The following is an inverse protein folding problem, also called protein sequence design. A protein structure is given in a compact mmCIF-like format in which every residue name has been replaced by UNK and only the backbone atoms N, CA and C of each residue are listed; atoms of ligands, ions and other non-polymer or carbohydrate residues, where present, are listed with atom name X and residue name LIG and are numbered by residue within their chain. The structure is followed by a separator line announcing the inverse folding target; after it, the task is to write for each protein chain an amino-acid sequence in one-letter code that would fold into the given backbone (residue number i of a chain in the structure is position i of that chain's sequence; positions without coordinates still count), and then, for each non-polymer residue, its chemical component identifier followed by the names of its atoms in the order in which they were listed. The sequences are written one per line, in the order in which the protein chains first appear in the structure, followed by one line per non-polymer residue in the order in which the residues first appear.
data_IF_503151329618
#
_entry.id   IF_503151329618
#
_cell.length_a   1.000
_cell.length_b   1.000
_cell.length_c   1.000
_cell.angle_alpha   90.00
_cell.angle_beta   90.00
_cell.angle_gamma   90.00
#
_symmetry.space_group_name_H-M   'P 1'
#
loop_
_entity.id
_entity.type
_entity.pdbx_description
1 polymer ?
#
# COMPACT_ATOMS: atom_id res chain seq x y z
N UNK A 1 -12.87 -20.78 -13.73
CA UNK A 1 -11.38 -20.43 -13.19
C UNK A 1 -10.63 -20.13 -14.18
N UNK A 2 -9.71 -19.01 -13.74
CA UNK A 2 -8.82 -18.45 -15.04
C UNK A 2 -7.62 -19.39 -14.27
N UNK A 3 -6.86 -19.47 -15.20
CA UNK A 3 -5.65 -20.59 -15.18
C UNK A 3 -4.18 -19.98 -14.58
N UNK A 4 -3.42 -20.67 -14.10
CA UNK A 4 -2.09 -20.00 -13.70
C UNK A 4 -1.60 -19.67 -14.78
N UNK A 5 -1.34 -20.30 -15.61
CA UNK A 5 -0.90 -19.76 -16.90
C UNK A 5 -1.38 -18.06 -17.22
N UNK A 6 -2.90 -18.23 -17.20
CA UNK A 6 -3.85 -16.95 -17.90
C UNK A 6 -3.40 -15.56 -16.67
N UNK A 7 -3.43 -16.09 -15.45
CA UNK A 7 -2.91 -15.01 -14.42
C UNK A 7 -1.35 -15.03 -14.76
N UNK A 8 -0.59 -15.73 -14.90
CA UNK A 8 1.17 -15.11 -15.19
C UNK A 8 1.22 -14.04 -16.42
N UNK A 9 0.34 -14.22 -17.73
CA UNK A 9 0.55 -13.68 -18.54
C UNK A 9 -0.28 -12.39 -18.70
N UNK A 10 -1.38 -11.98 -17.45
CA UNK A 10 -1.94 -10.86 -17.63
C UNK A 10 -1.06 -10.11 -16.56
N UNK A 11 -0.62 -10.86 -15.43
CA UNK A 11 0.40 -10.15 -14.50
C UNK A 11 1.83 -9.81 -15.55
N UNK A 12 1.79 -10.24 -16.66
CA UNK A 12 2.97 -9.54 -17.45
C UNK A 12 2.92 -8.48 -18.27
N UNK A 13 1.51 -8.46 -18.91
CA UNK A 13 0.92 -7.54 -19.44
C UNK A 13 1.20 -6.16 -18.72
N UNK A 14 0.42 -6.08 -17.21
CA UNK A 14 0.99 -5.09 -16.49
C UNK A 14 1.74 -4.72 -16.26
N UNK A 15 2.82 -5.90 -16.03
CA UNK A 15 4.57 -5.14 -15.92
C UNK A 15 4.71 -4.17 -16.80
N UNK A 16 4.46 -4.89 -18.03
CA UNK A 16 4.67 -4.22 -19.53
C UNK A 16 4.22 -2.80 -20.16
N UNK A 17 3.00 -2.87 -19.42
CA UNK A 17 2.06 -1.76 -19.58
C UNK A 17 2.19 -0.51 -18.90
N UNK A 18 2.50 -0.67 -17.36
CA UNK A 18 2.53 0.29 -16.55
C UNK A 18 4.15 0.58 -15.74
N UNK A 19 4.97 -0.22 -16.70
CA UNK A 19 6.39 -0.63 -15.97
C UNK A 19 6.67 -0.77 -14.29
N UNK A 20 5.63 -1.78 -14.14
CA UNK A 20 5.55 -2.29 -12.85
C UNK A 20 6.51 -3.15 -12.13
N UNK A 21 7.21 -3.31 -11.24
CA UNK A 21 7.76 -4.44 -10.76
C UNK A 21 6.91 -5.96 -10.61
N UNK A 22 7.21 -7.15 -10.81
CA UNK A 22 6.58 -8.11 -10.98
C UNK A 22 5.88 -8.34 -9.78
N UNK A 23 6.64 -9.00 -8.47
CA UNK A 23 6.02 -8.24 -7.34
C UNK A 23 4.79 -7.72 -6.80
N UNK A 24 5.02 -5.99 -7.55
CA UNK A 24 3.99 -5.10 -7.26
C UNK A 24 2.72 -5.47 -8.49
N UNK A 25 3.35 -5.91 -9.50
CA UNK A 25 1.72 -6.09 -10.35
C UNK A 25 1.26 -7.19 -9.94
N UNK A 26 1.93 -8.38 -9.20
CA UNK A 26 1.06 -9.61 -8.70
C UNK A 26 0.62 -9.34 -7.48
N UNK A 27 1.02 -8.09 -6.43
CA UNK A 27 0.19 -7.83 -5.53
C UNK A 27 -1.16 -6.77 -6.09
N UNK A 28 -0.99 -6.31 -6.71
CA UNK A 28 -2.22 -5.44 -7.57
C UNK A 28 -3.38 -6.13 -8.22
N UNK A 29 -3.13 -7.60 -8.58
CA UNK A 29 -3.47 -8.65 -9.19
C UNK A 29 -4.03 -9.22 -8.21
N UNK A 30 -3.42 -9.46 -7.07
CA UNK A 30 -3.90 -10.34 -5.51
C UNK A 30 -5.61 -9.45 -5.39
N UNK A 31 -5.42 -7.89 -5.38
CA UNK A 31 -6.43 -7.05 -4.86
C UNK A 31 -7.25 -7.26 -6.03
N UNK A 32 -7.49 -6.52 -6.61
CA UNK A 32 -8.33 -6.11 -8.36
C UNK A 32 -8.48 -7.22 -8.98
N UNK A 33 -7.81 -8.34 -9.13
CA UNK A 33 -8.13 -9.60 -10.41
C UNK A 33 -7.63 -8.90 -11.62
N UNK A 34 -9.24 -8.68 -12.32
CA UNK A 34 -9.31 -8.49 -13.82
C UNK A 34 -9.45 -6.85 -14.09
N UNK A 35 -9.72 -6.42 -12.62
CA UNK A 35 -10.12 -4.70 -12.98
C UNK A 35 -8.70 -3.96 -12.26
N UNK A 36 -7.45 -4.55 -12.10
CA UNK A 36 -6.26 -4.12 -12.18
C UNK A 36 -5.64 -3.37 -13.16
N UNK A 37 -5.73 -3.62 -14.52
CA UNK A 37 -5.39 -2.77 -15.60
C UNK A 37 -6.37 -1.13 -15.37
N UNK A 38 -7.62 -1.18 -14.96
CA UNK A 38 -8.51 -0.20 -15.19
C UNK A 38 -8.13 0.26 -14.04
N UNK A 39 -7.89 0.17 -12.74
CA UNK A 39 -7.52 1.15 -11.48
C UNK A 39 -6.14 1.24 -11.70
N UNK A 40 -4.95 0.82 -12.06
CA UNK A 40 -3.33 1.32 -12.28
C UNK A 40 -4.22 2.85 -13.27
N UNK A 41 -4.51 1.95 -14.19
CA UNK A 41 -5.07 3.40 -15.24
C UNK A 41 -5.37 4.63 -14.70
N UNK A 42 -6.67 4.04 -13.74
CA UNK A 42 -7.15 5.86 -13.05
C UNK A 42 -6.46 6.06 -11.90
N UNK A 43 -5.54 5.50 -11.19
CA UNK A 43 -4.24 6.13 -10.96
C UNK A 43 -3.57 7.17 -11.61
N UNK A 44 -2.82 6.62 -12.46
CA UNK A 44 -2.09 7.08 -13.40
C UNK A 44 -2.55 8.61 -14.04
N UNK A 45 -4.08 8.04 -14.47
CA UNK A 45 -4.51 9.36 -14.86
C UNK A 45 -5.06 10.47 -14.05
N UNK A 46 -5.34 10.53 -12.69
CA UNK A 46 -5.86 11.49 -11.52
C UNK A 46 -4.09 11.86 -11.08
N UNK A 47 -3.27 10.94 -11.01
CA UNK A 47 -1.32 11.78 -10.42
C UNK A 47 -1.46 12.96 -11.89
N UNK A 48 -1.47 13.02 -13.53
CA UNK A 48 -1.33 13.12 -14.27
C UNK A 48 -1.71 14.50 -14.20
N UNK A 49 -3.20 14.61 -13.35
CA UNK A 49 -4.17 15.67 -13.61
C UNK A 49 -3.34 16.94 -12.47
N UNK A 50 -3.63 16.17 -11.61
CA UNK A 50 -2.63 16.78 -10.27
C UNK A 50 -1.51 16.88 -10.79
N UNK A 51 -0.49 16.89 -11.66
CA UNK A 51 0.92 17.40 -12.34
C UNK A 51 0.56 18.29 -12.86
N UNK A 52 -0.94 19.04 -13.38
CA UNK A 52 -0.54 20.34 -14.05
C UNK A 52 0.14 21.38 -13.38
N UNK A 53 0.70 21.03 -12.32
CA UNK A 53 1.48 22.25 -11.52
C UNK A 53 3.25 21.97 -11.87
N UNK A 54 3.57 20.86 -13.11
CA UNK A 54 4.98 20.73 -13.56
C UNK A 54 5.52 19.63 -12.78
N UNK A 55 5.74 18.56 -12.77
CA UNK A 55 6.84 17.24 -13.09
C UNK A 55 6.58 16.48 -13.24
N UNK A 56 7.48 15.43 -13.65
CA UNK A 56 7.59 14.43 -14.41
C UNK A 56 7.69 12.66 -13.45
N UNK A 57 6.29 12.96 -12.43
CA UNK A 57 5.94 12.33 -11.32
C UNK A 57 5.79 11.05 -11.32
N UNK A 58 4.60 10.85 -12.38
CA UNK A 58 3.62 9.60 -12.85
C UNK A 58 4.52 8.26 -12.68
N UNK A 59 5.40 8.19 -13.47
CA UNK A 59 6.19 6.86 -13.87
C UNK A 59 6.83 6.38 -12.51
N UNK A 60 7.24 7.09 -11.65
CA UNK A 60 8.57 7.25 -10.83
C UNK A 60 7.27 7.09 -9.39
N UNK A 61 6.49 7.66 -9.28
CA UNK A 61 5.03 7.04 -8.45
C UNK A 61 4.75 5.81 -7.99
N UNK A 62 4.77 5.04 -9.09
CA UNK A 62 4.28 3.61 -8.52
C UNK A 62 5.03 2.56 -8.23
N UNK A 63 6.70 3.23 -8.21
CA UNK A 63 7.76 1.99 -7.72
C UNK A 63 7.94 2.38 -6.63
N UNK A 64 7.09 3.49 -5.69
CA UNK A 64 6.67 3.53 -4.15
C UNK A 64 6.37 2.44 -3.79
N UNK A 65 6.58 1.69 -2.66
CA UNK A 65 6.02 0.69 -2.06
C UNK A 65 5.56 1.12 -0.41
N UNK A 66 4.40 0.47 -0.09
CA UNK A 66 4.53 0.54 1.32
C UNK A 66 4.93 -0.67 2.04
N UNK A 67 5.55 -0.36 3.01
CA UNK A 67 6.75 -0.23 4.23
C UNK A 67 6.38 -2.28 4.53
N UNK A 68 6.90 -3.12 4.27
CA UNK A 68 6.55 -4.36 4.19
C UNK A 68 5.74 -5.14 3.66
N UNK A 69 5.35 -4.49 1.87
CA UNK A 69 4.77 -5.02 1.32
C UNK A 69 4.79 -4.50 0.21
N UNK A 70 4.45 -5.52 -0.70
CA UNK A 70 4.90 -5.01 -2.38
C UNK A 70 3.60 -4.10 -3.06
N UNK A 71 2.35 -3.50 -2.24
CA UNK A 71 1.53 -2.86 -2.74
C UNK A 71 2.53 -1.10 -2.97
N UNK A 72 2.04 -0.57 -3.97
CA UNK A 72 2.35 0.61 -4.71
C UNK A 72 1.80 1.78 -3.55
N UNK A 73 2.09 2.48 -3.26
CA UNK A 73 1.95 3.46 -2.36
C UNK A 73 0.33 4.35 -2.96
N UNK A 74 1.06 4.77 -4.21
CA UNK A 74 -0.24 5.52 -5.25
C UNK A 74 -1.86 4.78 -5.35
N UNK A 75 -1.53 3.47 -5.20
CA UNK A 75 -2.85 2.45 -5.24
C UNK A 75 -3.22 2.47 -3.80
N UNK A 76 -2.61 2.36 -2.70
CA UNK A 76 -3.21 2.77 -1.48
C UNK A 76 -3.71 4.09 -1.26
N UNK A 77 -3.14 4.74 -1.57
CA UNK A 77 -3.96 6.46 -1.55
C UNK A 77 -5.34 6.61 -2.63
N UNK A 78 -5.30 5.73 -3.59
CA UNK A 78 -6.50 5.62 -4.39
C UNK A 78 -7.59 4.87 -3.76
N UNK A 79 -7.54 3.62 -3.35
CA UNK A 79 -8.51 2.98 -2.54
C UNK A 79 -8.84 4.01 -1.09
N UNK A 80 -7.70 4.66 -0.44
CA UNK A 80 -8.20 5.34 0.88
C UNK A 80 -9.38 6.87 -0.36
N UNK A 81 -8.66 7.61 -1.01
CA UNK A 81 -9.81 8.34 -1.53
C UNK A 81 -11.32 7.84 -2.01
N UNK A 82 -10.87 6.41 -2.89
CA UNK A 82 -12.33 6.22 -3.43
C UNK A 82 -13.28 5.03 -2.98
N UNK A 83 -12.62 4.40 -2.01
CA UNK A 83 -13.26 3.38 -1.23
C UNK A 83 -13.96 3.53 0.05
N UNK A 84 -13.97 4.62 0.21
CA UNK A 84 -15.00 4.94 1.81
C UNK A 84 -13.54 4.52 3.21
N UNK A 85 -12.46 4.79 3.05
CA UNK A 85 -11.72 4.20 3.77
C UNK A 85 -11.51 5.68 5.11
N UNK A 86 -11.49 5.25 6.34
CA UNK A 86 -11.84 6.67 7.26
C UNK A 86 -10.57 5.88 8.35
N UNK A 87 -10.30 4.45 8.24
CA UNK A 87 -9.57 4.18 9.52
C UNK A 87 -8.25 3.05 8.87
N UNK A 88 -7.65 2.65 9.94
CA UNK A 88 -6.55 1.52 9.29
C UNK A 88 -6.98 0.35 9.43
N UNK A 89 -7.71 0.37 10.39
CA UNK A 89 -8.66 -1.35 10.22
C UNK A 89 -9.10 -1.33 8.40
N UNK A 90 -10.02 -0.43 8.48
CA UNK A 90 -10.85 -0.59 6.90
C UNK A 90 -9.28 -0.87 5.93
N UNK A 91 -8.67 -0.66 5.91
CA UNK A 91 -7.64 -0.81 4.48
C UNK A 91 -6.78 -2.24 5.22
N UNK A 92 -6.82 -2.68 6.63
CA UNK A 92 -6.03 -4.26 6.83
C UNK A 92 -7.18 -5.43 6.91
N UNK A 93 -8.26 -4.70 7.17
CA UNK A 93 -9.15 -5.98 7.23
C UNK A 93 -9.88 -6.29 6.23
N UNK A 94 -10.41 -5.34 5.33
CA UNK A 94 -11.25 -5.23 4.09
C UNK A 94 -10.64 -4.55 2.81
N UNK A 95 -9.95 -4.06 3.08
CA UNK A 95 -9.35 -3.46 1.50
C UNK A 95 -8.30 -4.08 1.23
N UNK A 96 -7.49 -4.40 1.74
CA UNK A 96 -5.68 -4.54 1.73
C UNK A 96 -5.54 -6.15 2.09
N UNK A 97 -6.83 -6.65 3.09
CA UNK A 97 -6.26 -8.02 3.51
C UNK A 97 -5.50 -8.07 4.54
N UNK A 98 -4.70 -7.47 4.50
CA UNK A 98 -3.36 -7.86 5.08
C UNK A 98 -3.10 -8.33 6.51
N UNK A 99 -4.64 -8.51 7.19
CA UNK A 99 -4.97 -9.78 8.34
C UNK A 99 -4.35 -11.00 7.80
N UNK A 100 -4.56 -11.32 6.83
CA UNK A 100 -3.98 -12.61 6.07
C UNK A 100 -2.40 -12.69 5.50
N UNK A 101 -2.05 -11.63 5.47
CA UNK A 101 -0.61 -11.57 5.11
C UNK A 101 0.49 -12.14 6.52
N UNK A 102 1.14 -12.72 5.94
CA UNK A 102 2.17 -13.78 6.96
C UNK A 102 2.58 -12.63 8.15
N UNK A 103 2.92 -11.79 7.64
CA UNK A 103 3.39 -10.60 8.45
C UNK A 103 2.69 -8.85 8.45
N UNK A 104 2.69 -8.57 9.34
CA UNK A 104 2.38 -7.35 9.78
C UNK A 104 3.23 -6.47 10.60
N UNK A 105 3.82 -5.23 10.04
CA UNK A 105 4.79 -4.41 10.93
C UNK A 105 4.34 -3.19 11.50
N UNK A 106 4.29 -3.16 12.73
CA UNK A 106 4.07 -1.65 13.19
C UNK A 106 4.03 -0.59 12.51
N UNK A 107 5.27 -0.78 11.62
CA UNK A 107 5.80 0.58 11.09
C UNK A 107 4.55 0.41 9.43
N UNK A 108 4.26 -0.63 8.95
CA UNK A 108 3.08 -0.45 7.82
C UNK A 108 1.93 -0.12 8.21
N UNK A 109 1.81 -0.29 9.63
CA UNK A 109 0.69 0.44 10.20
C UNK A 109 0.80 1.90 10.02
N UNK A 110 1.75 2.19 10.95
CA UNK A 110 2.05 3.65 11.07
C UNK A 110 2.26 4.12 9.52
N UNK A 111 2.51 3.95 8.50
CA UNK A 111 2.67 4.47 7.22
C UNK A 111 1.31 4.41 6.68
N UNK A 112 0.44 3.46 6.93
CA UNK A 112 -1.15 3.43 6.60
C UNK A 112 -2.42 4.42 7.36
N UNK A 113 -1.76 4.91 8.59
CA UNK A 113 -2.25 6.32 9.18
C UNK A 113 -1.61 7.39 8.66
N UNK A 114 -0.70 7.54 8.23
CA UNK A 114 -0.27 8.72 8.02
C UNK A 114 -0.33 8.60 6.19
N UNK A 115 -0.95 7.80 5.58
CA UNK A 115 -1.53 8.15 4.04
C UNK A 115 -3.25 8.63 4.30
N UNK A 116 -4.02 7.79 5.41
CA UNK A 116 -5.24 8.36 5.71
C UNK A 116 -4.98 9.73 5.79
N UNK A 117 -4.20 10.38 6.86
CA UNK A 117 -4.24 11.42 7.70
C UNK A 117 -4.13 12.15 6.42
N UNK A 118 -3.07 12.11 5.38
CA UNK A 118 -2.77 12.51 4.14
C UNK A 118 -3.56 13.04 3.47
N UNK A 119 -4.67 12.15 3.02
CA UNK A 119 -5.86 12.34 2.56
C UNK A 119 -7.22 12.84 3.16
N UNK A 120 -7.38 12.38 4.54
CA UNK A 120 -8.51 13.26 4.86
C UNK A 120 -8.54 14.09 5.77
N UNK A 121 -6.91 14.63 6.19
CA UNK A 121 -6.33 15.65 7.26
C UNK A 121 -6.63 14.57 8.91
N UNK A 122 -7.27 13.92 9.09
CA UNK A 122 -7.50 13.15 10.40
C UNK A 122 -7.71 11.52 9.95
N UNK A 123 -7.48 10.64 10.89
CA UNK A 123 -7.60 9.27 11.56
C UNK A 123 -7.84 8.64 12.39
N UNK A 124 -9.82 8.86 12.39
CA UNK A 124 -10.25 8.81 13.54
C UNK A 124 -10.11 7.11 14.56
N UNK A 125 -9.29 6.48 13.85
CA UNK A 125 -8.96 5.05 14.63
C UNK A 125 -7.56 4.97 13.63
N UNK A 126 -6.73 4.98 14.32
CA UNK A 126 -4.55 5.12 13.83
C UNK A 126 -4.25 3.72 14.01
N UNK A 127 -2.80 3.28 13.78
CA UNK A 127 -2.63 2.06 13.81
C UNK A 127 -2.68 1.58 14.97
N UNK A 128 -2.47 2.20 16.13
CA UNK A 128 -2.97 1.84 17.26
C UNK A 128 -3.74 0.89 17.84
N UNK A 129 -4.75 1.31 17.80
CA UNK A 129 -6.18 0.96 17.43
C UNK A 129 -6.55 -0.45 16.25
N UNK A 130 -5.70 -0.52 15.78
CA UNK A 130 -5.59 -1.51 14.12
C UNK A 130 -4.95 -2.63 14.88
N UNK A 131 -3.53 -2.17 15.89
CA UNK A 131 -2.75 -3.03 16.94
C UNK A 131 -4.02 -4.05 17.81
N UNK A 132 -4.35 -3.29 18.08
CA UNK A 132 -5.55 -3.60 19.32
C UNK A 132 -6.91 -4.60 18.39
N UNK A 133 -6.94 -3.98 17.16
CA UNK A 133 -8.07 -4.47 16.97
C UNK A 133 -7.96 -6.18 16.35
N UNK A 134 -6.46 -6.12 15.47
CA UNK A 134 -5.68 -7.02 15.11
C UNK A 134 -5.24 -8.54 16.31
N UNK A 135 -5.10 -8.22 17.27
CA UNK A 135 -4.80 -8.76 18.35
C UNK A 135 -6.27 -9.67 19.10
N UNK A 136 -7.24 -8.72 19.55
CA UNK A 136 -8.19 -9.00 19.53
C UNK A 136 -8.89 -9.99 18.81
N UNK A 137 -9.39 -9.68 18.02
CA UNK A 137 -10.69 -10.32 16.77
C UNK A 137 -9.71 -11.45 15.70
N UNK A 138 -8.72 -11.51 15.88
CA UNK A 138 -7.93 -12.36 14.55
C UNK A 138 -6.52 -12.95 15.59
N UNK A 139 -6.03 -12.27 16.87
CA UNK A 139 -5.01 -13.05 17.63
C UNK A 139 -3.74 -12.75 17.20
N UNK A 140 -3.78 -11.69 16.24
CA UNK A 140 -2.23 -11.59 15.63
C UNK A 140 -1.26 -10.61 16.21
N UNK A 141 -0.58 -11.00 16.06
CA UNK A 141 0.98 -10.03 17.04
C UNK A 141 1.61 -9.18 16.15
N UNK A 142 1.43 -8.00 16.20
CA UNK A 142 2.08 -6.83 15.66
C UNK A 142 3.54 -6.46 16.00
N UNK A 143 4.34 -7.08 14.81
CA UNK A 143 5.92 -6.89 15.12
C UNK A 143 6.35 -5.64 15.03
N UNK A 144 6.95 -5.28 16.10
CA UNK A 144 7.70 -4.03 15.87
C UNK A 144 9.24 -4.11 15.16
N UNK A 145 9.34 -2.77 14.10
CA UNK A 145 10.86 -3.51 13.43
C UNK A 145 11.60 -2.83 13.94
N UNK A 146 12.73 -4.00 14.70
CA UNK A 146 13.42 -3.25 15.48
C UNK A 146 14.66 -2.00 15.45
N UNK A 147 14.26 -1.03 15.25
CA UNK A 147 15.00 0.73 15.48
C UNK A 147 16.28 -0.10 15.11
N UNK A 148 17.27 0.05 14.21
CA UNK A 148 18.66 -0.31 13.89
C UNK A 148 19.08 1.37 14.87
N UNK A 149 19.90 0.49 15.82
CA UNK A 149 20.40 1.39 16.95
C UNK A 149 21.41 2.55 16.12
N UNK A 150 20.79 3.49 15.55
CA UNK A 150 22.03 4.36 14.80
C UNK A 150 22.69 4.47 16.20
N UNK A 151 24.22 4.37 16.09
CA UNK A 151 25.10 4.39 17.18
C UNK A 151 25.58 5.94 17.09
N UNK A 152 25.33 6.70 17.89
CA UNK A 152 25.34 7.62 18.37
C UNK A 152 26.73 8.88 17.79
N UNK A 153 26.98 9.34 16.89
CA UNK A 153 27.69 9.65 15.69
C UNK A 153 28.86 10.71 17.00
N UNK A 154 30.29 10.29 17.31
CA UNK A 154 31.02 10.50 18.19
C UNK A 154 31.18 12.40 17.93
N UNK A 155 30.44 13.03 19.35
CA UNK A 155 30.93 14.42 18.79
C UNK A 155 32.10 14.93 19.14
N UNK A 156 32.79 15.40 18.07
CA UNK A 156 34.53 15.78 17.87
C UNK A 156 34.07 16.74 19.10
N UNK A 157 34.81 17.06 19.96
CA UNK A 157 35.72 17.70 20.96
C UNK A 157 36.76 18.90 19.74
#
# INVERSE_FOLDING_TARGET
PVSPDEIAAQVAALVDHFRLQTASAQAVWNLFGMESSAVIGKVVSEAAEDQSSGSVATDRSLHRRLTGTELPVPIVDWIIRHEQVRTVADLVERRLLLVFAPRVDRETLDQLERRIVAVHGSCPAGATAAVESLQRNYGRVVEETPHANIPDAPRQT
#
